data_IF_289224390794
#
_entry.id   IF_289224390794
#
_cell.length_a   1.000
_cell.length_b   1.000
_cell.length_c   1.000
_cell.angle_alpha   90.00
_cell.angle_beta   90.00
_cell.angle_gamma   90.00
#
_symmetry.space_group_name_H-M   'P 1'
#
loop_
_entity.id
_entity.type
_entity.pdbx_description
1 polymer ?
#
# COMPACT_ATOMS: atom_id res chain seq x y z
N UNK A 1 -26.95 -11.06 -28.61
CA UNK A 1 -26.44 -9.64 -28.51
C UNK A 1 -26.05 -9.30 -27.54
N UNK A 2 -24.46 -8.85 -27.66
CA UNK A 2 -23.58 -9.56 -26.88
C UNK A 2 -22.51 -8.24 -26.98
N UNK A 3 -22.86 -7.18 -26.33
CA UNK A 3 -21.40 -5.51 -26.45
C UNK A 3 -22.22 -5.02 -25.42
N UNK A 4 -22.51 -5.59 -23.79
CA UNK A 4 -22.70 -4.81 -22.43
C UNK A 4 -21.94 -5.46 -21.55
N UNK A 5 -21.02 -6.29 -21.37
CA UNK A 5 -20.24 -6.58 -20.65
C UNK A 5 -18.37 -6.16 -20.62
N UNK A 6 -18.30 -5.28 -21.51
CA UNK A 6 -16.93 -4.56 -20.89
C UNK A 6 -16.40 -3.21 -20.88
N UNK A 7 -18.16 -2.74 -21.05
CA UNK A 7 -17.88 -1.25 -20.04
C UNK A 7 -17.92 -0.94 -18.86
N UNK A 8 -18.43 -1.84 -17.87
CA UNK A 8 -18.32 -1.92 -16.40
C UNK A 8 -17.21 -2.19 -15.60
N UNK A 9 -16.17 -3.24 -16.53
CA UNK A 9 -15.08 -3.13 -15.38
C UNK A 9 -13.74 -2.06 -16.12
N UNK A 10 -14.01 -1.50 -17.17
CA UNK A 10 -13.19 -0.84 -17.24
C UNK A 10 -13.48 0.88 -16.37
N UNK A 11 -14.82 1.23 -15.96
CA UNK A 11 -15.12 2.11 -15.27
C UNK A 11 -15.31 1.77 -14.01
N UNK A 12 -14.93 0.29 -13.52
CA UNK A 12 -14.49 0.28 -12.09
C UNK A 12 -13.15 0.49 -11.72
N UNK A 13 -12.58 0.15 -12.34
CA UNK A 13 -10.64 0.16 -12.72
C UNK A 13 -10.65 1.67 -12.88
N UNK A 14 -10.90 2.41 -13.70
CA UNK A 14 -10.45 3.75 -14.05
C UNK A 14 -11.27 4.61 -13.09
N UNK A 15 -12.47 4.74 -12.64
CA UNK A 15 -13.10 5.51 -11.45
C UNK A 15 -11.83 6.02 -10.25
N UNK A 16 -11.53 5.12 -9.45
CA UNK A 16 -10.97 5.37 -8.57
C UNK A 16 -8.66 6.15 -8.88
N UNK A 17 -8.80 5.52 -10.27
CA UNK A 17 -7.67 5.61 -11.01
C UNK A 17 -7.49 6.75 -11.46
N UNK A 18 -8.54 7.70 -12.01
CA UNK A 18 -8.50 9.22 -12.38
C UNK A 18 -8.85 9.60 -10.85
N UNK A 19 -9.53 9.65 -10.21
CA UNK A 19 -10.13 10.15 -8.73
C UNK A 19 -8.67 10.40 -8.37
N UNK A 20 -7.49 9.22 -8.01
CA UNK A 20 -5.83 9.81 -7.73
C UNK A 20 -5.63 10.63 -8.70
N UNK A 21 -5.40 10.72 -9.80
CA UNK A 21 -4.87 11.37 -10.62
C UNK A 21 -5.24 12.79 -11.29
N UNK A 22 -6.47 12.67 -10.72
CA UNK A 22 -7.34 14.20 -10.54
C UNK A 22 -6.58 14.74 -8.98
N UNK A 23 -6.92 13.89 -8.01
CA UNK A 23 -6.09 15.07 -6.75
C UNK A 23 -4.23 15.14 -7.09
N UNK A 24 -3.71 14.24 -7.94
CA UNK A 24 -2.09 14.63 -7.71
C UNK A 24 -2.00 15.54 -8.52
N UNK A 25 -3.19 15.63 -9.84
CA UNK A 25 -3.21 16.76 -10.34
C UNK A 25 -3.93 18.31 -9.97
N UNK A 26 -4.72 18.17 -8.58
CA UNK A 26 -5.19 19.29 -8.09
C UNK A 26 -3.72 19.84 -7.49
N UNK A 27 -3.24 18.95 -6.53
CA UNK A 27 -2.28 18.77 -5.64
C UNK A 27 -0.94 19.45 -6.36
N UNK A 28 -0.73 19.23 -7.76
CA UNK A 28 0.30 19.83 -8.32
C UNK A 28 0.12 21.00 -9.00
N UNK A 29 -1.01 21.20 -8.98
CA UNK A 29 -1.30 22.65 -9.97
C UNK A 29 -1.86 23.72 -9.10
N UNK A 30 -2.19 23.51 -7.60
CA UNK A 30 -3.10 24.22 -6.89
C UNK A 30 -2.20 25.05 -5.80
N UNK A 31 -1.09 23.94 -5.73
CA UNK A 31 0.22 24.43 -4.86
C UNK A 31 0.72 25.46 -4.87
N UNK A 32 0.73 25.84 -6.32
CA UNK A 32 1.49 26.67 -6.86
C UNK A 32 1.00 28.55 -6.76
N UNK A 33 -0.26 28.05 -6.12
CA UNK A 33 -1.08 29.63 -5.79
C UNK A 33 -1.21 29.54 -4.34
N UNK A 34 -1.92 28.33 -3.40
CA UNK A 34 -2.17 28.21 -2.04
C UNK A 34 -0.76 28.96 -1.25
N UNK A 35 0.54 28.64 -1.78
CA UNK A 35 1.57 29.45 -1.14
C UNK A 35 2.21 30.51 -0.99
N UNK A 36 1.16 31.45 -1.76
CA UNK A 36 1.33 33.10 -1.84
C UNK A 36 0.32 33.65 -0.74
N UNK A 37 -0.32 32.95 -0.35
CA UNK A 37 -1.70 33.56 0.08
C UNK A 37 -2.17 34.01 2.07
N UNK A 38 -0.35 33.88 2.82
CA UNK A 38 -0.53 33.61 3.68
C UNK A 38 0.83 33.98 4.18
N UNK A 39 1.31 35.25 4.28
CA UNK A 39 2.27 35.88 4.95
C UNK A 39 1.95 36.46 6.75
N UNK A 40 1.33 35.31 7.48
CA UNK A 40 1.39 35.69 9.08
C UNK A 40 2.20 34.35 9.28
N UNK A 41 3.60 34.13 9.42
CA UNK A 41 4.82 33.05 10.22
C UNK A 41 4.53 33.36 11.56
N UNK A 42 3.34 32.49 11.60
CA UNK A 42 3.04 32.35 13.68
C UNK A 42 4.23 31.93 14.54
N UNK A 43 4.86 32.34 15.33
CA UNK A 43 5.90 32.04 15.89
C UNK A 43 5.73 30.46 16.79
N UNK A 44 6.40 30.03 15.89
CA UNK A 44 6.54 27.91 16.13
C UNK A 44 7.12 27.76 17.50
N UNK A 45 6.33 27.38 18.57
CA UNK A 45 6.92 27.03 19.98
C UNK A 45 8.03 26.08 19.97
N UNK A 46 9.39 26.32 20.19
CA UNK A 46 10.11 25.63 20.38
C UNK A 46 10.31 24.12 20.90
N UNK A 47 9.73 23.94 21.72
CA UNK A 47 9.21 22.92 22.48
C UNK A 47 8.45 21.64 21.55
N UNK A 48 7.21 22.68 20.62
CA UNK A 48 6.56 21.67 19.70
C UNK A 48 7.46 21.37 18.80
N UNK A 49 7.97 21.76 18.02
CA UNK A 49 9.40 21.25 16.91
C UNK A 49 10.25 19.81 17.60
N UNK A 50 10.50 19.90 18.63
CA UNK A 50 11.25 19.05 20.04
C UNK A 50 11.10 17.72 19.93
N UNK A 51 9.68 18.08 20.96
CA UNK A 51 8.36 17.06 20.87
C UNK A 51 8.33 15.84 19.60
N UNK A 52 7.34 17.07 19.20
CA UNK A 52 7.14 16.34 17.32
C UNK A 52 8.58 15.60 16.64
N UNK A 53 9.56 15.97 16.68
CA UNK A 53 10.89 15.90 15.97
C UNK A 53 11.31 14.39 16.41
N UNK A 54 11.46 14.04 18.04
CA UNK A 54 11.38 12.87 18.35
C UNK A 54 10.27 11.79 18.47
N UNK A 55 9.01 12.18 18.35
CA UNK A 55 7.75 11.02 18.03
C UNK A 55 7.86 10.64 16.57
N UNK A 56 8.20 11.70 15.56
CA UNK A 56 8.75 11.27 13.88
C UNK A 56 9.53 10.69 13.75
N UNK A 57 11.06 10.57 14.42
CA UNK A 57 12.31 9.83 14.76
C UNK A 57 11.82 8.21 15.38
N UNK A 58 11.14 8.36 16.53
CA UNK A 58 10.84 7.29 16.65
C UNK A 58 9.85 6.28 16.13
N UNK A 59 8.67 6.81 15.18
CA UNK A 59 8.01 6.21 14.50
C UNK A 59 9.12 5.51 13.59
N UNK A 60 9.72 6.40 12.54
CA UNK A 60 10.70 5.74 11.69
C UNK A 60 11.39 4.27 12.62
N UNK A 61 12.21 4.83 13.13
CA UNK A 61 13.01 3.53 14.16
C UNK A 61 12.27 2.39 14.30
N UNK A 62 11.00 2.56 14.69
CA UNK A 62 9.48 1.56 15.08
C UNK A 62 9.91 0.81 13.50
N UNK A 63 9.44 1.66 12.28
CA UNK A 63 9.06 1.24 11.02
C UNK A 63 10.27 0.20 10.81
N UNK A 64 11.84 1.03 11.08
CA UNK A 64 12.84 0.26 10.61
C UNK A 64 13.19 -1.16 11.38
N UNK A 65 13.06 -1.32 12.61
CA UNK A 65 13.12 -2.22 13.01
C UNK A 65 11.73 -3.76 13.66
N UNK A 66 10.75 -3.03 12.86
CA UNK A 66 9.63 -3.81 12.36
C UNK A 66 10.07 -4.69 11.03
N UNK A 67 10.36 -3.86 10.07
CA UNK A 67 10.63 -4.24 8.60
C UNK A 67 11.71 -5.02 8.99
N UNK A 68 13.10 -4.46 9.32
CA UNK A 68 14.30 -5.31 9.45
C UNK A 68 14.27 -6.85 10.13
N UNK A 69 13.28 -6.72 11.23
CA UNK A 69 13.07 -8.30 12.24
C UNK A 69 12.44 -9.20 10.78
N UNK A 70 11.45 -8.37 10.67
CA UNK A 70 10.85 -9.64 9.59
C UNK A 70 11.17 -9.95 8.12
N UNK A 71 12.20 -8.78 7.65
CA UNK A 71 13.18 -9.32 6.22
C UNK A 71 14.42 -10.36 6.79
N UNK A 72 14.89 -10.19 8.19
CA UNK A 72 15.86 -11.14 8.13
C UNK A 72 15.40 -12.37 8.90
N UNK A 73 14.48 -12.33 9.44
CA UNK A 73 13.23 -14.11 9.80
C UNK A 73 13.04 -14.65 8.47
N UNK A 74 12.04 -13.76 6.98
CA UNK A 74 11.94 -14.29 6.63
C UNK A 74 12.79 -15.05 5.83
N UNK A 75 14.37 -14.33 5.27
CA UNK A 75 15.40 -14.65 4.67
C UNK A 75 16.16 -16.15 5.50
N UNK A 76 15.72 -15.99 6.73
CA UNK A 76 16.51 -17.34 7.78
C UNK A 76 15.77 -18.54 6.91
N UNK A 77 14.27 -18.14 7.45
CA UNK A 77 13.69 -19.20 7.12
C UNK A 77 14.10 -19.94 5.91
N UNK A 78 14.14 -19.21 4.81
CA UNK A 78 14.20 -19.63 3.08
C UNK A 78 15.50 -20.20 2.79
N UNK A 79 16.87 -19.53 3.45
CA UNK A 79 17.75 -20.34 3.43
C UNK A 79 17.93 -21.42 4.24
N UNK A 80 17.47 -21.69 5.54
CA UNK A 80 17.74 -23.10 6.33
C UNK A 80 16.96 -24.27 5.52
N UNK A 81 15.45 -23.71 5.17
CA UNK A 81 14.71 -25.01 4.27
C UNK A 81 15.37 -25.09 2.62
N UNK A 82 16.18 -24.24 2.40
CA UNK A 82 16.98 -24.70 1.16
C UNK A 82 18.00 -25.41 0.81
N UNK A 83 18.67 -25.64 2.17
CA UNK A 83 19.41 -26.56 2.40
C UNK A 83 18.97 -27.66 3.45
N UNK A 84 18.11 -27.92 4.00
CA UNK A 84 17.03 -28.92 4.50
C UNK A 84 16.87 -29.83 3.64
N UNK A 85 16.72 -29.57 1.96
CA UNK A 85 16.14 -30.45 1.16
C UNK A 85 14.58 -31.11 1.27
N UNK A 86 13.63 -30.50 2.08
CA UNK A 86 12.78 -30.84 2.53
C UNK A 86 11.26 -30.30 1.12
N UNK A 87 10.98 -31.99 0.52
CA UNK A 87 9.93 -31.59 -0.41
C UNK A 87 8.81 -30.24 0.04
N UNK A 88 9.02 -29.07 0.12
CA UNK A 88 7.91 -28.07 0.57
C UNK A 88 6.37 -28.33 -0.39
N UNK A 89 5.36 -28.52 0.36
CA UNK A 89 4.11 -27.81 -0.22
C UNK A 89 4.45 -27.16 -1.12
N UNK A 90 3.49 -27.04 -2.12
CA UNK A 90 3.43 -25.89 -3.30
C UNK A 90 3.25 -24.58 -2.43
N UNK A 91 2.41 -24.36 -1.43
CA UNK A 91 1.94 -23.22 -0.92
C UNK A 91 2.79 -22.62 0.13
N UNK A 92 3.72 -23.06 1.13
CA UNK A 92 4.40 -22.71 1.62
C UNK A 92 5.11 -21.26 1.32
N UNK A 93 5.82 -21.11 0.08
CA UNK A 93 6.11 -19.67 -0.62
C UNK A 93 5.24 -18.08 -0.08
N UNK A 94 3.87 -18.57 -0.29
CA UNK A 94 2.80 -18.19 0.05
C UNK A 94 2.67 -17.42 1.04
N UNK A 95 2.58 -18.33 2.26
CA UNK A 95 2.52 -17.94 3.75
C UNK A 95 3.61 -16.90 3.81
N UNK A 96 4.72 -17.64 3.51
CA UNK A 96 6.31 -15.77 4.19
C UNK A 96 5.73 -14.69 3.48
N UNK A 97 5.35 -14.79 1.89
CA UNK A 97 4.64 -13.50 1.66
C UNK A 97 3.83 -12.94 2.20
N UNK A 98 2.99 -13.35 2.40
CA UNK A 98 1.45 -13.11 3.20
C UNK A 98 1.75 -12.39 4.77
N UNK A 99 3.11 -12.76 5.18
CA UNK A 99 3.35 -13.02 6.61
C UNK A 99 4.09 -11.44 6.38
N UNK A 100 5.43 -11.73 5.53
CA UNK A 100 5.96 -10.21 5.26
C UNK A 100 5.67 -9.16 5.01
N UNK A 101 4.05 -9.28 4.04
CA UNK A 101 3.43 -8.12 3.41
C UNK A 101 2.33 -7.24 4.28
N UNK A 102 2.32 -8.22 5.33
CA UNK A 102 1.36 -7.79 6.76
C UNK A 102 2.27 -6.84 7.53
N UNK A 103 3.69 -7.30 7.74
CA UNK A 103 4.73 -6.64 8.63
C UNK A 103 5.16 -5.21 7.29
N UNK A 104 5.32 -5.35 6.41
CA UNK A 104 5.84 -4.34 5.68
C UNK A 104 4.84 -3.00 5.77
N UNK A 105 3.29 -3.95 5.33
CA UNK A 105 2.24 -2.72 5.42
C UNK A 105 2.08 -2.09 7.07
N UNK A 106 2.30 -2.66 8.14
CA UNK A 106 2.50 -2.26 9.38
C UNK A 106 3.74 -1.14 9.74
N UNK A 107 4.95 -1.27 9.04
CA UNK A 107 6.12 -0.52 9.04
C UNK A 107 6.01 0.87 8.38
N UNK A 108 5.27 1.12 7.41
CA UNK A 108 4.36 1.76 6.15
C UNK A 108 3.48 2.92 7.06
N UNK A 109 3.10 2.23 8.14
CA UNK A 109 1.97 3.12 8.60
C UNK A 109 2.75 4.11 9.84
N UNK A 110 4.09 3.29 10.30
CA UNK A 110 4.81 4.10 10.98
C UNK A 110 5.31 5.06 10.12
N UNK A 111 5.83 5.01 9.13
CA UNK A 111 6.23 6.29 8.59
C UNK A 111 5.47 7.05 8.09
N UNK A 112 4.33 6.88 7.46
CA UNK A 112 3.54 7.88 7.11
C UNK A 112 3.19 8.76 8.14
N UNK A 113 2.82 8.13 9.68
CA UNK A 113 2.55 9.08 11.14
C UNK A 113 3.76 9.90 11.37
N UNK A 114 5.39 9.37 10.94
CA UNK A 114 6.64 10.40 10.60
C UNK A 114 6.26 11.72 10.13
N UNK A 115 5.88 11.17 9.01
CA UNK A 115 5.74 12.16 7.80
C UNK A 115 4.48 13.44 8.16
N UNK A 116 3.44 12.94 8.51
CA UNK A 116 2.12 13.33 9.30
C UNK A 116 2.66 14.62 10.14
N UNK A 117 3.75 13.90 10.96
CA UNK A 117 4.12 14.43 12.48
C UNK A 117 4.93 15.51 11.91
N UNK A 118 6.06 15.39 11.07
CA UNK A 118 7.18 16.40 10.70
C UNK A 118 6.26 17.93 9.80
N UNK A 119 5.28 17.25 8.65
CA UNK A 119 4.38 18.23 8.55
C UNK A 119 3.31 19.36 9.08
N UNK A 120 2.82 19.02 10.02
CA UNK A 120 2.07 19.78 11.07
C UNK A 120 3.19 20.55 11.66
N UNK A 121 4.19 20.24 12.14
CA UNK A 121 5.60 21.48 12.73
C UNK A 121 5.92 22.58 11.50
N UNK A 122 6.15 21.76 10.43
CA UNK A 122 6.78 22.65 9.23
C UNK A 122 6.19 21.93 8.26
N UNK A 123 5.23 22.69 7.75
CA UNK A 123 4.66 23.14 6.55
C UNK A 123 5.62 23.91 5.49
N UNK A 124 6.56 23.20 4.81
CA UNK A 124 7.33 24.00 4.00
C UNK A 124 7.15 23.52 2.45
N UNK A 125 7.52 24.37 1.64
CA UNK A 125 7.20 23.76 0.37
C UNK A 125 7.58 22.71 -0.40
N UNK A 126 9.00 22.35 0.23
CA UNK A 126 9.52 20.76 0.19
C UNK A 126 8.88 19.90 0.84
N UNK A 127 8.50 20.06 2.39
CA UNK A 127 7.91 19.26 3.21
C UNK A 127 6.70 18.54 2.24
N UNK A 128 5.93 19.81 2.43
CA UNK A 128 4.37 19.16 1.47
C UNK A 128 4.35 18.91 -0.05
N UNK A 129 5.34 18.51 -0.59
CA UNK A 129 5.91 18.35 -1.81
C UNK A 129 5.97 16.75 -1.76
N UNK A 130 6.91 16.66 -0.52
CA UNK A 130 7.35 14.99 -0.07
C UNK A 130 6.09 14.10 0.58
N UNK A 131 5.03 15.10 1.38
CA UNK A 131 3.85 13.89 2.15
C UNK A 131 3.35 14.00 0.84
N UNK A 132 3.24 14.89 -0.13
CA UNK A 132 2.18 14.92 -1.29
C UNK A 132 2.79 13.61 -1.96
N UNK A 133 3.87 13.48 -2.50
CA UNK A 133 4.19 12.32 -2.84
C UNK A 133 4.26 10.57 -2.60
N UNK A 134 4.72 11.13 -0.77
CA UNK A 134 4.52 9.64 -0.51
C UNK A 134 3.08 9.23 -0.32
N UNK A 135 2.10 10.24 0.19
CA UNK A 135 0.27 9.99 0.47
C UNK A 135 0.15 9.45 -1.57
N UNK A 136 0.69 9.86 -2.59
CA UNK A 136 0.49 9.60 -3.80
C UNK A 136 0.93 7.92 -3.81
N UNK A 137 2.31 7.77 -3.79
CA UNK A 137 2.85 6.55 -3.36
C UNK A 137 2.23 5.32 -2.76
N UNK A 138 1.44 5.88 -1.62
CA UNK A 138 0.52 4.86 -1.09
C UNK A 138 -0.43 4.32 -1.37
N UNK A 139 -1.03 5.45 -1.98
CA UNK A 139 -2.33 5.57 -3.08
C UNK A 139 -2.18 4.51 -4.10
N UNK A 140 -0.68 4.64 -5.25
CA UNK A 140 -0.63 3.69 -6.09
C UNK A 140 -0.64 2.54 -5.45
N UNK A 141 0.28 2.13 -4.86
CA UNK A 141 0.73 0.68 -4.20
C UNK A 141 -0.46 0.03 -3.79
N UNK A 142 -1.77 0.55 -2.74
CA UNK A 142 -2.72 -0.01 -2.31
C UNK A 142 -3.56 -0.13 -3.31
N UNK A 143 -3.73 0.95 -4.47
CA UNK A 143 -4.41 0.23 -5.63
C UNK A 143 -4.16 -1.28 -6.82
N UNK A 144 -2.89 -1.15 -6.38
CA UNK A 144 -1.84 -2.08 -7.94
C UNK A 144 -2.33 -3.43 -6.77
N UNK A 145 -2.21 -3.44 -5.46
CA UNK A 145 -2.50 -4.47 -4.59
C UNK A 145 -3.94 -5.26 -4.45
N UNK A 146 -4.87 -4.40 -4.73
CA UNK A 146 -6.00 -4.47 -4.40
C UNK A 146 -6.47 -4.95 -5.75
N UNK A 147 -6.30 -4.43 -6.65
CA UNK A 147 -6.36 -4.51 -8.31
C UNK A 147 -5.93 -6.29 -8.83
N UNK A 148 -4.64 -6.44 -7.76
CA UNK A 148 -4.06 -8.22 -8.19
C UNK A 148 -4.76 -9.14 -7.35
N UNK A 149 -5.23 -8.51 -6.24
CA UNK A 149 -6.11 -9.34 -5.60
C UNK A 149 -7.54 -9.62 -5.96
N UNK A 150 -8.06 -9.37 -6.66
CA UNK A 150 -9.09 -9.54 -7.36
C UNK A 150 -9.28 -9.63 -9.20
N UNK A 151 -8.05 -9.52 -9.05
CA UNK A 151 -8.03 -10.46 -10.48
C UNK A 151 -7.24 -12.21 -9.99
N UNK A 152 -7.14 -12.30 -9.01
CA UNK A 152 -7.16 -13.92 -8.30
C UNK A 152 -7.99 -14.19 -8.17
N UNK A 153 -8.93 -13.82 -6.91
CA UNK A 153 -9.89 -14.66 -6.55
C UNK A 153 -11.07 -14.44 -7.81
N UNK A 154 -11.04 -14.06 -8.95
CA UNK A 154 -11.90 -13.80 -9.60
C UNK A 154 -11.84 -15.31 -10.77
N UNK A 155 -10.34 -16.15 -10.84
CA UNK A 155 -9.74 -16.91 -11.62
C UNK A 155 -10.29 -17.95 -10.35
N UNK A 156 -10.17 -18.27 -9.18
CA UNK A 156 -10.64 -19.55 -8.43
C UNK A 156 -12.10 -19.45 -8.20
N UNK A 157 -12.78 -18.39 -7.66
CA UNK A 157 -14.39 -18.48 -8.46
C UNK A 157 -14.66 -19.21 -9.53
N UNK A 158 -14.20 -18.73 -11.02
CA UNK A 158 -14.52 -19.79 -12.15
C UNK A 158 -14.12 -21.06 -12.26
N UNK A 159 -12.65 -21.45 -11.33
CA UNK A 159 -12.35 -23.19 -11.13
C UNK A 159 -13.40 -23.60 -10.47
N UNK A 160 -13.71 -23.10 -9.25
CA UNK A 160 -14.84 -23.92 -8.92
C UNK A 160 -15.91 -24.11 -9.04
N UNK A 161 -16.93 -23.30 -9.78
CA UNK A 161 -18.30 -23.22 -10.88
C UNK A 161 -17.64 -24.28 -12.01
N UNK A 162 -16.60 -24.45 -12.76
CA UNK A 162 -16.70 -25.44 -13.30
C UNK A 162 -16.54 -26.90 -13.05
N UNK A 163 -15.69 -26.57 -11.77
CA UNK A 163 -15.77 -28.36 -10.99
C UNK A 163 -17.79 -28.61 -10.89
N UNK A 164 -18.31 -27.94 -10.27
CA UNK A 164 -19.62 -27.99 -9.89
C UNK A 164 -20.03 -28.53 -11.18
N UNK A 165 -20.06 -27.65 -12.62
CA UNK A 165 -20.63 -28.11 -13.96
C UNK A 165 -20.33 -29.27 -14.12
N UNK A 166 -19.43 -30.06 -13.70
CA UNK A 166 -18.38 -31.22 -14.17
C UNK A 166 -18.82 -32.69 -13.32
N UNK A 167 -19.14 -32.05 -11.98
CA UNK A 167 -19.69 -33.07 -10.84
C UNK A 167 -21.19 -33.39 -11.39
N UNK A 168 -22.47 -32.69 -11.76
CA UNK A 168 -23.45 -32.45 -12.25
C UNK A 168 -23.53 -33.75 -13.38
N UNK A 169 -22.89 -33.09 -14.26
CA UNK A 169 -22.89 -33.59 -15.80
C UNK A 169 -22.32 -35.59 -15.34
N UNK A 170 -21.44 -35.68 -14.60
CA UNK A 170 -21.27 -37.01 -13.81
C UNK A 170 -22.26 -37.89 -13.08
N UNK A 171 -22.95 -36.82 -12.46
CA UNK A 171 -24.12 -37.86 -11.62
C UNK A 171 -25.87 -38.38 -12.45
N UNK A 172 -25.38 -37.77 -13.49
CA UNK A 172 -26.68 -38.04 -14.12
C UNK A 172 -26.38 -38.86 -15.50
N UNK A 173 -25.41 -39.70 -15.56
CA UNK A 173 -25.08 -41.14 -16.18
C UNK A 173 -25.01 -41.92 -15.87
#
# INVERSE_FOLDING_TARGET
>A
MDQNRSHDSLTGMLLPSALILGLVLLLAFDMGRVVEGTGMASPREPWLQLVVGYLATGAEIAAALVIGVAIVRAIAVYLFRLVARDEAPSDYPASIRLQLGRVLALGLEFTIASDILRTVVSPTRQEIMNLGAIVLLRSLLNYFLEMEISMGEGRSAQMADTGRIQLERRGNQ
#
